data_IF_175632478469
#
_entry.id   IF_175632478469
#
_cell.length_a   1.000
_cell.length_b   1.000
_cell.length_c   1.000
_cell.angle_alpha   90.00
_cell.angle_beta   90.00
_cell.angle_gamma   90.00
#
_symmetry.space_group_name_H-M   'P 1'
#
loop_
_entity.id
_entity.type
_entity.pdbx_description
1 polymer ?
#
# COMPACT_ATOMS: atom_id res chain seq x y z
N UNK A 1 31.75 24.90 14.40
CA UNK A 1 31.66 23.14 15.84
C UNK A 1 31.71 22.27 15.00
N UNK A 2 32.81 21.37 15.35
CA UNK A 2 32.55 19.59 14.86
C UNK A 2 31.01 19.67 14.57
N UNK A 3 30.69 18.36 13.73
CA UNK A 3 29.28 18.26 13.14
C UNK A 3 28.52 17.36 14.29
N UNK A 4 29.38 16.68 15.13
CA UNK A 4 28.75 15.54 16.07
C UNK A 4 28.99 16.54 17.63
N UNK A 5 29.10 17.64 17.79
CA UNK A 5 28.76 18.19 18.88
C UNK A 5 27.85 19.23 18.82
N UNK A 6 26.88 19.48 17.64
CA UNK A 6 25.26 20.35 17.23
C UNK A 6 24.29 19.48 17.85
N UNK A 7 23.84 19.97 19.05
CA UNK A 7 22.95 18.78 19.50
C UNK A 7 21.60 18.56 18.29
N UNK A 8 20.39 17.78 18.74
CA UNK A 8 19.86 17.14 17.66
C UNK A 8 18.85 17.96 17.68
N UNK A 9 18.28 19.06 19.21
CA UNK A 9 17.11 20.11 19.15
C UNK A 9 17.77 21.22 18.34
N UNK A 10 18.87 21.77 18.62
CA UNK A 10 19.61 22.28 17.94
C UNK A 10 19.16 22.79 16.20
N UNK A 11 19.65 21.59 15.81
CA UNK A 11 19.54 21.45 14.34
C UNK A 11 18.01 21.09 14.20
N UNK A 12 17.02 20.77 14.81
CA UNK A 12 15.54 20.11 14.44
C UNK A 12 14.66 21.13 14.92
N UNK A 13 15.26 22.73 15.37
CA UNK A 13 14.92 23.93 15.63
C UNK A 13 15.34 24.87 14.36
N UNK A 14 15.98 24.79 13.85
CA UNK A 14 16.67 25.63 12.91
C UNK A 14 15.87 24.94 11.75
N UNK A 15 15.91 23.59 12.09
CA UNK A 15 15.55 23.00 10.53
C UNK A 15 13.91 23.53 10.05
N UNK A 16 13.19 23.73 11.14
CA UNK A 16 11.54 24.07 11.10
C UNK A 16 11.43 25.92 11.21
N UNK A 17 12.87 26.64 11.64
CA UNK A 17 12.74 28.12 11.65
C UNK A 17 13.09 28.68 10.60
N UNK A 18 14.16 27.43 10.03
CA UNK A 18 14.36 28.23 7.93
C UNK A 18 13.09 28.00 7.00
N UNK A 19 11.27 27.54 8.65
CA UNK A 19 10.13 28.59 7.38
C UNK A 19 9.84 28.47 6.33
N UNK A 20 9.83 27.29 5.41
CA UNK A 20 9.64 27.75 4.01
C UNK A 20 10.03 28.35 3.05
N UNK A 21 11.01 28.90 2.95
CA UNK A 21 11.65 29.51 2.28
C UNK A 21 13.00 29.16 1.52
N UNK A 22 13.11 28.09 1.13
CA UNK A 22 13.94 27.10 -0.44
C UNK A 22 15.61 27.52 0.06
N UNK A 23 15.88 26.96 1.07
CA UNK A 23 17.14 26.54 1.08
C UNK A 23 17.52 25.21 0.98
N UNK A 24 16.76 24.77 0.61
CA UNK A 24 16.69 23.10 0.74
C UNK A 24 16.30 22.40 -0.88
N UNK A 25 16.82 21.89 -1.10
CA UNK A 25 16.64 21.53 -2.69
C UNK A 25 15.00 21.18 -2.84
N UNK A 26 14.32 21.57 -3.51
CA UNK A 26 13.30 21.66 -3.93
C UNK A 26 12.72 21.79 -5.37
N UNK A 27 11.52 20.74 -6.24
CA UNK A 27 11.63 20.89 -7.42
C UNK A 27 10.74 21.76 -7.90
N UNK A 28 10.82 23.24 -7.37
CA UNK A 28 10.39 24.55 -7.76
C UNK A 28 10.59 25.22 -9.49
N UNK A 29 11.81 23.90 -10.38
CA UNK A 29 11.70 24.40 -11.99
C UNK A 29 12.70 26.16 -11.73
N UNK A 30 13.35 26.33 -10.37
CA UNK A 30 14.22 27.67 -10.51
C UNK A 30 15.19 26.73 -10.51
N UNK A 31 16.34 25.59 -9.92
CA UNK A 31 17.37 24.95 -9.97
C UNK A 31 17.80 23.48 -9.76
N UNK A 32 18.56 22.75 -11.15
CA UNK A 32 18.30 21.51 -11.21
C UNK A 32 19.17 21.19 -9.81
N UNK A 33 18.66 19.84 -9.19
CA UNK A 33 19.41 19.22 -8.40
C UNK A 33 20.62 18.13 -8.47
N UNK A 34 21.14 18.15 -7.55
CA UNK A 34 22.14 16.81 -7.46
C UNK A 34 22.26 15.44 -6.76
N UNK A 35 22.08 14.70 -7.43
CA UNK A 35 22.68 13.54 -6.37
C UNK A 35 21.45 13.31 -5.45
N UNK A 36 22.20 13.03 -3.89
CA UNK A 36 21.56 13.18 -2.77
C UNK A 36 21.06 14.45 -2.13
N UNK A 37 20.68 15.37 -3.35
CA UNK A 37 19.81 16.48 -2.66
C UNK A 37 18.92 16.13 -3.19
N UNK A 38 18.39 15.09 -4.44
CA UNK A 38 17.05 14.81 -5.18
C UNK A 38 16.62 13.52 -4.41
N UNK A 39 17.51 12.75 -3.63
CA UNK A 39 16.93 11.95 -3.10
C UNK A 39 16.00 12.42 -1.24
N UNK A 40 17.00 13.52 -0.77
CA UNK A 40 16.34 13.85 0.22
C UNK A 40 14.67 15.30 0.13
N UNK A 41 14.98 15.62 -1.13
CA UNK A 41 13.97 16.64 -1.61
C UNK A 41 12.79 15.32 -1.67
N UNK A 42 13.17 13.94 -2.22
CA UNK A 42 11.82 12.90 -2.90
C UNK A 42 11.74 12.07 -0.91
N UNK A 43 12.31 12.42 -0.30
CA UNK A 43 12.17 11.99 1.30
C UNK A 43 10.78 12.66 2.01
N UNK A 44 9.80 12.71 1.28
CA UNK A 44 8.77 13.99 1.97
C UNK A 44 7.64 12.69 2.80
N UNK A 45 6.50 12.93 3.14
CA UNK A 45 5.89 12.34 3.71
C UNK A 45 4.96 10.94 2.93
N UNK A 46 4.96 10.01 3.28
CA UNK A 46 4.17 9.04 2.79
C UNK A 46 3.19 8.13 3.08
N UNK A 47 2.05 8.16 2.73
CA UNK A 47 1.04 7.52 3.73
C UNK A 47 1.27 6.43 2.96
N UNK A 48 2.21 4.88 3.68
CA UNK A 48 2.24 3.51 3.37
C UNK A 48 0.82 3.13 4.22
N UNK A 49 0.69 2.18 3.23
CA UNK A 49 -0.45 1.14 3.95
C UNK A 49 0.06 0.09 4.27
N UNK A 50 1.65 -0.12 3.92
CA UNK A 50 2.10 -1.30 4.86
C UNK A 50 3.16 -1.57 5.48
N UNK A 51 3.76 -2.29 6.59
CA UNK A 51 4.28 -1.72 7.83
C UNK A 51 6.47 -1.31 7.05
N UNK A 52 6.68 -0.64 7.81
CA UNK A 52 8.31 -0.32 7.42
C UNK A 52 9.17 -0.35 8.31
N UNK A 53 10.01 -0.81 8.28
CA UNK A 53 11.70 -0.90 9.25
C UNK A 53 12.38 -0.92 8.56
N UNK A 54 13.27 0.29 9.00
CA UNK A 54 14.76 1.17 9.04
C UNK A 54 15.66 0.87 9.53
N UNK A 55 16.59 0.44 9.23
CA UNK A 55 17.96 0.09 10.14
C UNK A 55 19.18 1.45 10.17
N UNK A 56 19.29 1.47 10.66
CA UNK A 56 20.32 3.00 10.85
C UNK A 56 21.49 2.58 10.58
N UNK A 57 22.53 1.62 10.14
CA UNK A 57 23.80 1.23 10.08
C UNK A 57 24.62 1.65 10.69
N UNK A 58 24.79 3.19 10.03
CA UNK A 58 26.27 4.06 10.75
C UNK A 58 25.76 5.58 10.51
N UNK A 59 26.20 6.52 10.92
CA UNK A 59 26.18 7.74 10.64
C UNK A 59 25.11 8.82 12.11
N UNK A 60 25.37 10.14 11.58
CA UNK A 60 24.24 10.70 12.91
C UNK A 60 22.89 10.50 13.11
N UNK A 61 22.19 10.97 14.10
CA UNK A 61 20.78 10.16 14.31
C UNK A 61 19.87 10.66 12.86
N UNK A 62 19.18 10.20 12.70
CA UNK A 62 17.82 10.06 11.96
C UNK A 62 16.59 10.86 12.76
N UNK A 63 16.62 12.00 12.31
CA UNK A 63 15.33 12.63 12.98
C UNK A 63 13.38 12.22 12.22
N UNK A 64 12.65 11.47 13.33
CA UNK A 64 11.18 10.60 12.59
C UNK A 64 10.40 11.18 13.22
N UNK A 65 8.83 11.77 12.24
CA UNK A 65 7.76 11.89 12.93
C UNK A 65 6.78 11.18 12.61
N UNK A 66 5.90 10.76 13.29
CA UNK A 66 4.85 9.62 13.36
C UNK A 66 3.59 9.86 13.25
N UNK A 67 2.60 9.90 12.52
CA UNK A 67 1.40 9.85 13.02
C UNK A 67 1.24 8.62 13.16
N UNK A 68 -0.07 8.09 14.13
CA UNK A 68 -1.22 7.00 14.26
C UNK A 68 -1.87 6.84 13.23
N UNK A 69 -2.27 5.16 12.60
CA UNK A 69 -3.27 4.74 11.61
C UNK A 69 -4.41 5.37 12.10
N UNK A 70 -5.02 5.76 13.51
CA UNK A 70 -6.46 6.18 13.56
C UNK A 70 -6.75 7.85 13.52
N UNK A 71 -5.45 8.19 13.32
CA UNK A 71 -5.26 9.52 12.88
C UNK A 71 -5.12 10.22 11.10
N UNK A 72 -5.05 9.14 10.50
CA UNK A 72 -4.62 9.09 9.19
C UNK A 72 -5.94 9.78 8.33
N UNK A 73 -7.02 9.81 8.73
CA UNK A 73 -8.08 10.34 7.88
C UNK A 73 -7.94 11.40 8.48
N UNK A 74 -8.16 12.24 9.82
CA UNK A 74 -8.19 13.52 10.11
C UNK A 74 -6.35 14.46 9.67
N UNK A 75 -5.47 13.90 9.79
CA UNK A 75 -4.47 14.18 8.69
C UNK A 75 -4.33 14.66 7.07
N UNK A 76 -5.23 13.96 6.63
CA UNK A 76 -5.31 14.21 5.21
C UNK A 76 -6.19 15.06 4.99
N UNK A 77 -7.45 15.75 6.24
CA UNK A 77 -8.51 16.37 5.79
C UNK A 77 -7.96 17.64 6.00
N UNK A 78 -7.05 17.64 7.26
CA UNK A 78 -6.41 19.01 7.33
C UNK A 78 -5.32 18.89 6.56
N UNK A 79 -4.62 18.56 5.91
CA UNK A 79 -3.76 18.59 4.60
C UNK A 79 -4.46 19.73 3.34
N UNK A 80 -5.51 18.54 3.61
CA UNK A 80 -6.67 19.13 2.04
C UNK A 80 -7.27 20.86 2.64
N UNK A 81 -7.50 20.92 3.88
CA UNK A 81 -8.12 21.94 4.31
C UNK A 81 -6.78 23.53 3.86
N UNK A 82 -5.28 22.78 3.92
CA UNK A 82 -4.20 24.09 4.08
C UNK A 82 -3.69 23.96 3.52
N UNK A 83 -3.92 23.09 1.58
CA UNK A 83 -3.23 23.28 0.53
C UNK A 83 -4.17 22.90 -0.01
N UNK A 84 -5.57 23.37 -0.41
CA UNK A 84 -6.76 22.94 -1.36
C UNK A 84 -5.75 23.19 -2.79
N UNK A 85 -5.33 24.23 -3.19
CA UNK A 85 -5.06 24.34 -4.92
C UNK A 85 -3.73 23.38 -4.63
N UNK A 86 -2.92 22.58 -4.20
CA UNK A 86 -2.21 21.37 -4.50
C UNK A 86 -2.92 20.25 -4.75
N UNK A 87 -4.53 19.97 -3.95
CA UNK A 87 -4.79 18.51 -4.31
C UNK A 87 -6.30 19.05 -5.32
N UNK A 88 -6.45 20.21 -6.05
CA UNK A 88 -6.92 20.54 -6.68
C UNK A 88 -6.47 20.14 -8.18
N UNK A 89 -5.20 20.78 -8.29
CA UNK A 89 -3.92 20.41 -9.31
C UNK A 89 -3.64 18.69 -9.43
N UNK A 90 -3.80 17.80 -8.14
CA UNK A 90 -3.34 16.29 -8.04
C UNK A 90 -4.41 15.57 -7.17
N UNK A 91 -4.89 15.38 -7.41
CA UNK A 91 -6.05 14.50 -6.20
C UNK A 91 -5.05 13.46 -5.42
N UNK A 92 -4.36 13.09 -6.03
CA UNK A 92 -2.83 11.46 -5.97
C UNK A 92 -1.74 12.45 -4.41
N UNK A 93 -1.78 13.40 -4.51
CA UNK A 93 -0.97 14.56 -3.88
C UNK A 93 -0.60 13.70 -2.57
N UNK A 94 -1.16 13.09 -1.79
CA UNK A 94 -0.93 12.38 -0.83
C UNK A 94 0.16 11.41 -0.01
N UNK A 95 -0.34 10.74 -1.61
CA UNK A 95 0.64 9.87 -1.67
C UNK A 95 1.96 9.35 -2.54
N UNK A 96 1.79 10.80 -3.65
CA UNK A 96 2.67 11.19 -4.25
C UNK A 96 4.08 12.19 -3.46
N UNK A 97 4.83 11.23 -2.80
CA UNK A 97 6.06 11.84 -2.23
C UNK A 97 6.69 13.04 -2.48
N UNK A 98 5.93 14.51 -1.16
CA UNK A 98 6.70 16.05 -1.34
C UNK A 98 6.27 16.41 -0.39
N UNK A 99 5.18 16.89 0.12
CA UNK A 99 5.08 17.83 1.04
C UNK A 99 5.10 17.65 2.38
N UNK A 100 6.37 18.32 2.89
CA UNK A 100 6.95 18.67 3.99
C UNK A 100 5.97 19.40 4.70
N UNK A 101 4.81 19.32 5.55
CA UNK A 101 3.88 19.68 6.62
C UNK A 101 4.49 20.02 8.33
N UNK A 102 4.62 21.60 8.80
CA UNK A 102 5.31 21.46 9.77
C UNK A 102 4.60 20.81 10.89
N UNK A 103 4.95 19.60 11.46
CA UNK A 103 3.91 19.11 13.14
C UNK A 103 3.67 20.00 14.12
N UNK A 104 3.89 20.85 14.32
CA UNK A 104 2.92 21.97 15.28
C UNK A 104 1.84 22.90 14.15
N UNK A 105 1.53 22.53 13.21
CA UNK A 105 0.59 23.18 12.37
C UNK A 105 -0.62 21.96 12.21
N UNK A 106 -0.18 20.30 12.65
CA UNK A 106 -0.71 19.39 12.18
C UNK A 106 -1.52 19.20 14.04
N UNK A 107 -0.51 19.19 14.92
CA UNK A 107 -0.96 19.29 16.22
C UNK A 107 -1.64 20.20 16.94
N UNK A 108 -1.49 21.40 16.20
CA UNK A 108 -2.65 22.69 15.98
C UNK A 108 -4.09 22.23 15.68
N UNK A 109 -4.23 21.50 14.35
CA UNK A 109 -5.35 21.03 14.19
C UNK A 109 -5.73 19.89 14.99
N UNK A 110 -5.19 19.19 15.97
CA UNK A 110 -5.53 18.27 17.15
C UNK A 110 -4.84 16.99 16.10
N UNK A 111 -4.12 16.88 15.39
CA UNK A 111 -3.72 15.61 14.68
C UNK A 111 -2.29 15.31 15.80
N UNK A 112 -2.19 13.88 16.20
CA UNK A 112 -1.45 13.50 16.97
C UNK A 112 -0.36 12.91 16.24
N UNK A 113 1.27 13.85 16.67
CA UNK A 113 1.89 13.45 16.23
C UNK A 113 2.98 12.97 17.09
N UNK A 114 4.11 12.30 16.97
CA UNK A 114 4.67 11.72 18.11
C UNK A 114 6.74 11.68 17.28
N UNK A 115 7.68 11.83 18.05
CA UNK A 115 9.09 12.14 17.30
C UNK A 115 9.68 11.40 18.06
N UNK A 116 11.21 10.52 17.23
CA UNK A 116 12.22 10.17 17.89
C UNK A 116 13.00 10.30 17.10
N UNK A 117 14.48 10.44 17.16
CA UNK A 117 16.12 10.26 17.11
C UNK A 117 16.69 8.75 16.34
N UNK A 118 16.65 8.52 15.27
CA UNK A 118 16.53 7.04 15.44
C UNK A 118 18.58 6.96 15.42
N UNK A 119 19.26 6.71 16.33
CA UNK A 119 20.73 6.54 16.18
C UNK A 119 21.35 5.20 15.55
N UNK A 120 22.72 5.24 15.04
CA UNK A 120 23.09 4.02 14.62
C UNK A 120 23.07 2.97 15.19
N UNK A 121 22.95 1.91 14.94
CA UNK A 121 22.52 0.66 15.32
C UNK A 121 20.69 0.66 15.59
N UNK A 122 20.57 1.53 15.94
CA UNK A 122 18.53 1.47 15.77
C UNK A 122 17.80 1.37 14.76
N UNK A 123 16.47 0.32 15.23
CA UNK A 123 15.82 0.15 14.32
C UNK A 123 14.93 1.31 14.36
N UNK A 124 14.16 1.53 13.49
CA UNK A 124 12.93 2.51 13.26
C UNK A 124 11.41 1.23 12.70
N UNK A 125 10.28 1.16 13.24
CA UNK A 125 9.31 0.43 12.73
C UNK A 125 8.32 1.26 12.61
N UNK A 126 7.51 0.92 11.83
CA UNK A 126 6.43 2.08 11.44
C UNK A 126 5.26 0.98 11.08
N UNK A 127 4.31 1.39 11.27
CA UNK A 127 2.93 0.59 11.13
C UNK A 127 1.74 0.87 9.88
N UNK A 128 1.02 -0.10 9.52
CA UNK A 128 0.31 0.25 8.45
C UNK A 128 -0.68 1.53 8.52
N UNK A 129 -0.39 2.63 7.65
CA UNK A 129 -1.11 3.83 7.75
C UNK A 129 -0.61 4.85 8.37
N UNK A 130 0.55 4.42 8.45
CA UNK A 130 2.16 5.59 9.37
C UNK A 130 3.18 5.97 8.29
N UNK A 131 3.91 6.71 8.16
CA UNK A 131 4.54 7.35 6.88
C UNK A 131 6.11 7.05 7.05
N UNK A 132 6.48 6.46 6.09
CA UNK A 132 7.77 6.06 5.85
C UNK A 132 8.94 5.45 4.36
N UNK A 133 10.08 5.15 4.58
CA UNK A 133 10.78 4.67 3.57
C UNK A 133 11.29 3.44 3.36
N UNK A 134 10.46 1.78 3.67
CA UNK A 134 10.89 0.93 3.56
C UNK A 134 9.90 -0.25 4.04
N UNK A 135 9.22 -0.59 2.63
CA UNK A 135 7.87 -1.12 2.97
C UNK A 135 8.03 -3.06 3.20
N UNK A 136 7.12 -3.78 3.87
CA UNK A 136 7.15 -5.05 4.52
C UNK A 136 5.41 -5.16 5.11
N UNK A 137 5.05 -6.34 4.65
CA UNK A 137 3.72 -6.86 4.76
C UNK A 137 3.65 -8.02 5.63
N UNK A 138 2.94 -8.21 6.62
CA UNK A 138 2.53 -9.09 8.13
C UNK A 138 1.09 -9.56 7.45
N UNK A 139 0.90 -10.76 8.30
CA UNK A 139 -0.67 -11.66 8.46
C UNK A 139 -1.36 -10.72 8.74
N UNK A 140 -1.72 -9.56 9.72
CA UNK A 140 -3.08 -8.65 9.76
C UNK A 140 -2.85 -7.65 8.65
N UNK A 141 -2.13 -7.72 7.98
CA UNK A 141 -2.42 -6.13 6.73
C UNK A 141 -3.43 -6.85 5.81
N UNK A 142 -3.35 -8.49 5.53
CA UNK A 142 -3.39 -8.67 4.02
C UNK A 142 -5.10 -8.21 4.46
N UNK A 143 -6.31 -8.49 4.84
CA UNK A 143 -7.65 -7.74 5.19
C UNK A 143 -7.33 -6.40 4.85
N UNK A 144 -6.32 -5.55 5.01
CA UNK A 144 -6.11 -3.72 5.26
C UNK A 144 -5.89 -3.90 3.52
N UNK A 145 -5.18 -4.85 3.00
CA UNK A 145 -4.82 -4.47 1.59
C UNK A 145 -5.70 -4.99 0.66
N UNK A 146 -6.64 -5.95 0.48
CA UNK A 146 -7.79 -5.93 -0.22
C UNK A 146 -8.49 -4.61 -0.02
N UNK A 147 -9.03 -4.35 1.40
CA UNK A 147 -9.68 -2.95 1.61
C UNK A 147 -9.11 -1.56 0.78
N UNK A 148 -7.54 -1.57 0.75
CA UNK A 148 -7.35 -0.89 0.27
C UNK A 148 -7.50 -0.52 -1.25
N UNK A 149 -6.99 -2.00 -1.76
CA UNK A 149 -7.62 -1.89 -3.89
C UNK A 149 -8.96 -1.45 -3.97
N UNK A 150 -10.09 -1.79 -3.11
CA UNK A 150 -11.45 -1.35 -3.73
C UNK A 150 -11.49 0.04 -3.01
N UNK A 151 -10.61 0.32 -2.16
CA UNK A 151 -10.70 2.01 -2.47
C UNK A 151 -9.97 2.82 -3.86
N UNK A 152 -9.10 2.03 -3.68
CA UNK A 152 -8.19 2.77 -4.76
C UNK A 152 -9.02 2.44 -5.96
N UNK A 153 -9.80 1.48 -6.17
CA UNK A 153 -10.80 1.26 -7.69
C UNK A 153 -12.34 2.71 -7.60
N UNK A 154 -12.60 2.84 -6.16
CA UNK A 154 -13.14 4.40 -6.38
C UNK A 154 -12.43 5.49 -6.52
N UNK A 155 -11.10 5.66 -6.37
CA UNK A 155 -10.54 6.96 -6.53
C UNK A 155 -9.80 6.57 -8.11
N UNK A 156 -10.23 5.80 -9.06
CA UNK A 156 -9.36 5.67 -10.54
C UNK A 156 -8.30 5.33 -10.23
N UNK A 157 -7.45 5.04 -9.22
CA UNK A 157 -5.62 4.68 -8.84
C UNK A 157 -5.18 3.70 -9.31
N UNK A 158 -4.21 3.48 -9.72
CA UNK A 158 -3.14 2.69 -9.91
C UNK A 158 -2.59 1.70 -8.55
N UNK A 159 -2.80 0.40 -9.25
CA UNK A 159 -1.95 -0.49 -8.11
C UNK A 159 -0.36 -0.74 -8.43
N UNK A 160 0.31 -0.72 -7.58
CA UNK A 160 1.75 -0.96 -7.60
C UNK A 160 1.83 -2.67 -8.10
N UNK A 161 1.03 -3.19 -7.27
CA UNK A 161 0.93 -4.72 -7.46
C UNK A 161 -0.63 -5.36 -7.62
N UNK A 162 -0.93 -6.36 -8.08
CA UNK A 162 -2.29 -6.82 -7.75
C UNK A 162 -2.41 -7.72 -6.23
N UNK A 163 -3.05 -7.74 -5.62
CA UNK A 163 -3.36 -8.23 -4.08
C UNK A 163 -3.96 -9.51 -4.66
N UNK A 164 -4.69 -9.78 -4.97
CA UNK A 164 -5.34 -11.03 -5.93
C UNK A 164 -4.11 -11.60 -6.13
N UNK A 165 -3.08 -11.76 -6.70
CA UNK A 165 -2.50 -12.26 -7.32
C UNK A 165 -0.92 -13.13 -6.28
N UNK A 166 -0.65 -11.82 -5.30
CA UNK A 166 0.07 -12.36 -4.32
C UNK A 166 -1.12 -13.17 -3.24
N UNK A 167 -1.94 -13.14 -2.83
CA UNK A 167 -2.93 -14.07 -1.99
C UNK A 167 -2.45 -15.38 -2.76
N UNK A 168 -3.16 -15.46 -4.23
CA UNK A 168 -2.88 -17.13 -5.13
C UNK A 168 -1.74 -17.51 -4.87
N UNK A 169 -0.84 -16.59 -5.30
CA UNK A 169 0.96 -16.69 -5.53
C UNK A 169 1.21 -17.60 -3.43
N UNK A 170 0.59 -16.70 -2.55
CA UNK A 170 0.99 -17.64 -1.27
C UNK A 170 0.43 -18.82 -1.64
N UNK A 171 -1.06 -19.03 -2.00
CA UNK A 171 -1.67 -20.10 -1.54
C UNK A 171 -1.05 -21.29 -2.51
N UNK A 172 -0.23 -21.15 -3.30
CA UNK A 172 -0.21 -22.22 -3.99
C UNK A 172 0.77 -22.73 -3.55
N UNK A 173 1.67 -22.33 -2.69
CA UNK A 173 2.80 -22.67 -2.41
C UNK A 173 2.59 -22.35 -0.01
N UNK A 174 1.51 -23.30 0.29
CA UNK A 174 1.12 -23.47 1.56
C UNK A 174 2.63 -23.55 2.98
N UNK A 175 3.76 -24.64 2.45
CA UNK A 175 4.57 -25.14 3.07
C UNK A 175 5.45 -24.11 3.54
N UNK A 176 5.61 -22.53 2.75
CA UNK A 176 6.50 -21.95 2.69
C UNK A 176 6.18 -20.88 3.84
N UNK A 177 4.67 -20.57 4.03
CA UNK A 177 4.25 -19.63 4.93
C UNK A 177 4.03 -20.53 6.31
N UNK A 178 4.48 -19.44 7.63
CA UNK A 178 3.80 -19.28 8.83
C UNK A 178 3.02 -19.92 8.64
N UNK A 179 2.15 -20.38 10.20
CA UNK A 179 0.90 -20.59 10.45
C UNK A 179 -0.25 -19.25 10.34
N UNK A 180 0.27 -18.44 10.88
CA UNK A 180 -0.47 -17.54 11.39
C UNK A 180 -0.43 -16.47 9.75
N UNK A 181 0.13 -16.45 9.25
CA UNK A 181 0.02 -16.21 7.40
C UNK A 181 -0.46 -16.98 6.65
N UNK A 182 -0.51 -18.40 6.76
CA UNK A 182 -1.52 -19.46 6.17
C UNK A 182 -3.21 -19.10 6.44
N UNK A 183 -3.39 -19.04 8.22
CA UNK A 183 -4.21 -18.70 8.01
C UNK A 183 -5.38 -17.20 8.24
N UNK A 184 -4.15 -16.30 7.96
CA UNK A 184 -4.83 -15.22 7.35
C UNK A 184 -5.04 -15.42 5.61
N UNK A 185 -3.98 -16.16 4.81
CA UNK A 185 -4.30 -16.22 3.55
C UNK A 185 -5.50 -16.98 3.29
N UNK A 186 -5.64 -17.97 4.26
CA UNK A 186 -7.07 -18.68 3.47
C UNK A 186 -8.34 -18.06 3.63
N UNK A 187 -8.22 -17.16 5.03
CA UNK A 187 -9.51 -16.32 4.95
C UNK A 187 -9.50 -15.16 4.49
N UNK A 188 -8.49 -14.68 3.55
CA UNK A 188 -8.58 -13.38 2.53
C UNK A 188 -8.87 -14.21 1.63
N UNK A 189 -8.28 -15.01 1.20
CA UNK A 189 -8.87 -16.18 -0.28
C UNK A 189 -10.43 -16.76 -0.08
N UNK A 190 -10.80 -17.16 1.26
CA UNK A 190 -12.47 -17.37 1.04
C UNK A 190 -13.24 -16.05 0.89
N UNK A 191 -12.56 -14.77 1.13
CA UNK A 191 -13.64 -14.09 0.90
C UNK A 191 -13.46 -13.49 -0.71
N UNK A 192 -12.37 -13.32 -0.86
CA UNK A 192 -11.83 -13.12 -2.63
C UNK A 192 -12.56 -13.95 -3.12
N UNK A 193 -12.93 -15.61 -3.32
CA UNK A 193 -13.07 -16.03 -4.17
C UNK A 193 -14.76 -15.85 -3.77
N UNK A 194 -15.93 -15.64 -2.76
CA UNK A 194 -16.72 -15.86 -3.00
C UNK A 194 -17.26 -14.34 -3.55
N UNK A 195 -16.87 -13.05 -3.64
CA UNK A 195 -16.47 -11.43 -4.32
C UNK A 195 -16.46 -11.96 -5.70
N UNK A 196 -15.72 -13.08 -6.04
CA UNK A 196 -15.32 -13.17 -7.11
C UNK A 196 -16.30 -14.10 -8.09
N UNK A 197 -16.35 -15.39 -7.45
CA UNK A 197 -17.80 -15.89 -7.88
C UNK A 197 -19.33 -14.81 -8.16
N UNK A 198 -19.52 -14.28 -7.02
CA UNK A 198 -20.83 -13.53 -7.39
C UNK A 198 -20.44 -12.66 -8.75
N UNK A 199 -19.34 -11.56 -8.74
CA UNK A 199 -18.94 -10.94 -9.92
C UNK A 199 -19.17 -11.85 -11.56
N UNK A 200 -18.77 -12.59 -11.22
CA UNK A 200 -18.96 -13.72 -12.59
C UNK A 200 -19.86 -14.25 -13.26
N UNK A 201 -20.78 -14.49 -11.75
CA UNK A 201 -22.64 -14.63 -12.11
C UNK A 201 -23.75 -13.65 -12.81
N UNK A 202 -23.15 -12.42 -12.31
CA UNK A 202 -23.54 -11.21 -12.30
C UNK A 202 -23.65 -11.09 -13.74
N UNK A 203 -22.16 -11.18 -14.08
CA UNK A 203 -21.58 -10.96 -15.69
C UNK A 203 -22.22 -11.72 -16.37
N UNK A 204 -22.03 -13.06 -16.21
CA UNK A 204 -22.90 -14.23 -17.24
C UNK A 204 -24.32 -13.84 -17.41
N UNK A 205 -25.00 -13.39 -16.01
CA UNK A 205 -26.31 -13.35 -16.19
C UNK A 205 -27.14 -11.72 -16.89
N UNK A 206 -26.10 -10.81 -16.92
CA UNK A 206 -26.40 -10.03 -18.08
C UNK A 206 -26.00 -10.57 -19.50
N UNK A 207 -25.82 -11.21 -19.57
CA UNK A 207 -25.57 -12.04 -21.12
C UNK A 207 -24.39 -11.71 -21.91
N UNK A 208 -23.37 -11.89 -21.29
CA UNK A 208 -21.62 -12.50 -21.31
C UNK A 208 -22.08 -13.96 -21.63
N UNK A 209 -21.86 -14.53 -23.04
CA UNK A 209 -22.14 -15.70 -23.39
C UNK A 209 -20.38 -16.55 -23.67
N UNK A 210 -19.68 -15.55 -23.77
CA UNK A 210 -17.53 -16.32 -24.20
C UNK A 210 -16.91 -16.17 -23.11
N UNK A 211 -16.48 -16.81 -22.64
CA UNK A 211 -15.22 -17.00 -22.04
C UNK A 211 -14.04 -17.58 -21.93
N UNK A 212 -12.48 -17.07 -21.87
CA UNK A 212 -11.78 -17.61 -22.06
C UNK A 212 -10.37 -17.39 -20.87
N UNK A 213 -9.76 -18.29 -20.80
CA UNK A 213 -8.78 -18.92 -19.59
C UNK A 213 -7.36 -17.63 -20.08
N UNK A 214 -7.09 -16.88 -19.33
CA UNK A 214 -6.04 -15.84 -19.56
C UNK A 214 -4.72 -15.98 -18.25
N UNK A 215 -4.05 -15.83 -18.97
CA UNK A 215 -2.85 -15.81 -17.76
C UNK A 215 -2.07 -14.45 -17.54
N UNK A 216 -2.94 -13.74 -16.59
CA UNK A 216 -2.92 -12.36 -15.88
C UNK A 216 -1.39 -11.99 -15.89
N UNK A 217 -0.82 -13.35 -14.99
CA UNK A 217 0.78 -12.69 -14.58
C UNK A 217 2.12 -12.42 -15.56
N UNK A 218 1.43 -13.21 -16.63
CA UNK A 218 2.72 -13.03 -18.02
C UNK A 218 2.19 -11.70 -18.49
N UNK A 219 1.39 -11.56 -18.75
CA UNK A 219 1.18 -9.72 -19.11
C UNK A 219 1.71 -8.80 -18.15
N UNK A 220 2.38 -7.60 -18.93
CA UNK A 220 2.47 -6.59 -18.21
C UNK A 220 1.17 -5.74 -17.41
N UNK A 221 1.80 -5.00 -16.09
CA UNK A 221 0.87 -4.32 -15.32
C UNK A 221 -0.26 -3.60 -16.06
N UNK A 222 0.73 -2.69 -17.48
CA UNK A 222 -0.25 -1.51 -17.71
C UNK A 222 -0.98 -1.81 -18.83
N UNK A 223 -0.99 -3.30 -19.25
CA UNK A 223 -1.82 -4.04 -20.39
C UNK A 223 -3.04 -4.66 -19.62
N UNK A 224 -2.61 -5.46 -18.28
CA UNK A 224 -3.90 -5.84 -17.23
C UNK A 224 -4.52 -4.67 -16.50
N UNK A 225 -4.67 -3.79 -16.30
CA UNK A 225 -5.52 -2.68 -16.01
C UNK A 225 -6.52 -2.12 -16.56
N UNK A 226 -8.04 -2.28 -15.49
CA UNK A 226 -9.11 -2.21 -15.96
C UNK A 226 -8.89 -0.56 -16.51
N UNK A 227 -9.61 -0.25 -17.36
CA UNK A 227 -9.75 1.14 -18.36
C UNK A 227 -10.22 2.49 -17.32
N UNK A 228 -11.53 1.72 -17.09
CA UNK A 228 -12.28 2.73 -15.42
C UNK A 228 -11.36 3.30 -14.72
N UNK A 229 -10.95 1.92 -13.57
CA UNK A 229 -10.61 2.36 -12.33
C UNK A 229 -9.10 1.98 -12.34
N UNK A 230 -8.37 1.50 -13.12
CA UNK A 230 -6.53 1.60 -12.87
C UNK A 230 -6.77 0.50 -12.53
N UNK A 231 -7.27 -0.47 -11.56
CA UNK A 231 -7.23 -1.51 -10.97
C UNK A 231 -5.81 -2.51 -11.67
N UNK A 232 -5.31 -3.25 -11.46
CA UNK A 232 -4.48 -4.34 -12.27
C UNK A 232 -5.51 -5.61 -11.81
N UNK A 233 -6.27 -6.08 -13.02
CA UNK A 233 -6.51 -7.33 -12.58
C UNK A 233 -6.11 -8.87 -12.91
N UNK A 234 -6.25 -9.55 -12.16
CA UNK A 234 -6.12 -11.08 -12.13
C UNK A 234 -6.66 -11.52 -12.47
N UNK A 235 -7.59 -11.59 -11.48
CA UNK A 235 -8.40 -13.31 -11.26
C UNK A 235 -9.64 -13.16 -12.33
N UNK A 236 -10.20 -11.94 -13.19
CA UNK A 236 -10.92 -11.85 -14.07
C UNK A 236 -11.15 -10.68 -14.84
N UNK A 237 -11.57 -10.62 -15.63
CA UNK A 237 -11.90 -9.10 -16.43
C UNK A 237 -12.78 -9.29 -17.82
N UNK A 238 -13.23 -8.44 -18.23
CA UNK A 238 -13.75 -8.14 -19.69
C UNK A 238 -13.22 -7.55 -20.65
N UNK A 239 -13.22 -8.26 -21.94
CA UNK A 239 -12.81 -7.68 -22.91
C UNK A 239 -13.62 -8.00 -24.69
N UNK A 240 -12.96 -7.28 -25.36
CA UNK A 240 -14.04 -7.09 -26.34
C UNK A 240 -13.44 -7.08 -27.72
N UNK A 241 -13.96 -7.36 -28.95
CA UNK A 241 -13.18 -7.57 -30.37
C UNK A 241 -12.82 -6.30 -30.74
N UNK A 242 -14.40 -5.03 -30.62
CA UNK A 242 -14.21 -4.02 -31.30
C UNK A 242 -13.16 -3.34 -30.61
N UNK A 243 -12.40 -3.62 -29.23
CA UNK A 243 -11.59 -2.77 -28.50
C UNK A 243 -10.54 -3.22 -27.72
N UNK A 244 -9.58 -3.75 -29.02
CA UNK A 244 -8.39 -5.32 -28.49
C UNK A 244 -7.52 -4.93 -27.43
N UNK A 245 -7.31 -3.64 -27.24
CA UNK A 245 -5.90 -3.17 -26.46
C UNK A 245 -6.88 -2.17 -24.72
N UNK A 246 -8.01 -2.77 -24.93
CA UNK A 246 -9.11 -2.44 -23.58
C UNK A 246 -9.59 -3.46 -22.99
N UNK A 247 -9.32 -3.53 -21.89
CA UNK A 247 -9.74 -4.04 -20.95
C UNK A 247 -10.68 -3.57 -19.67
N UNK A 248 -11.51 -4.20 -18.50
CA UNK A 248 -12.22 -3.99 -17.51
C UNK A 248 -12.24 -4.58 -16.75
N UNK A 249 -12.18 -4.42 -15.38
CA UNK A 249 -12.49 -4.94 -13.74
C UNK A 249 -13.96 -5.45 -13.91
N UNK A 250 -14.85 -6.57 -13.88
CA UNK A 250 -15.77 -7.10 -13.58
C UNK A 250 -17.20 -5.68 -13.04
N UNK A 251 -16.88 -4.95 -11.88
CA UNK A 251 -16.89 -3.81 -11.66
C UNK A 251 -17.83 -2.89 -12.08
N UNK A 252 -16.64 -3.16 -13.40
CA UNK A 252 -16.70 -1.97 -14.69
C UNK A 252 -17.40 -2.27 -15.76
N UNK A 253 -18.40 -3.55 -16.05
CA UNK A 253 -18.29 -4.49 -17.32
C UNK A 253 -18.97 -3.63 -17.69
N UNK A 254 -20.27 -2.01 -17.52
CA UNK A 254 -20.80 -1.47 -18.32
C UNK A 254 -19.94 -0.83 -19.36
N UNK A 255 -18.54 -0.38 -18.41
CA UNK A 255 -17.74 0.88 -18.97
C UNK A 255 -16.43 0.72 -19.99
N UNK A 256 -16.78 -0.88 -20.69
CA UNK A 256 -15.74 -1.09 -21.59
C UNK A 256 -16.15 -1.03 -23.02
N UNK A 257 -17.37 -0.45 -23.48
CA UNK A 257 -17.92 0.15 -24.79
C UNK A 257 -19.20 -0.39 -25.16
N UNK A 258 -19.80 0.63 -26.24
CA UNK A 258 -21.28 0.48 -26.49
C UNK A 258 -21.82 -1.56 -26.84
N UNK A 259 -21.05 -2.12 -27.23
CA UNK A 259 -20.86 -3.27 -27.62
C UNK A 259 -22.12 -4.20 -26.86
N UNK A 260 -22.90 -5.04 -27.19
CA UNK A 260 -23.94 -5.81 -26.53
C UNK A 260 -23.10 -6.33 -25.53
N UNK A 261 -23.65 -6.88 -24.38
CA UNK A 261 -22.82 -7.79 -23.83
C UNK A 261 -22.45 -9.21 -23.87
N UNK A 262 -22.85 -9.81 -24.94
CA UNK A 262 -22.80 -10.95 -25.66
C UNK A 262 -22.02 -10.85 -26.35
N UNK A 263 -21.32 -10.02 -27.44
CA UNK A 263 -20.05 -9.91 -28.10
C UNK A 263 -19.19 -9.73 -27.00
N UNK A 264 -18.82 -9.29 -25.59
CA UNK A 264 -18.17 -9.55 -24.23
C UNK A 264 -17.58 -10.58 -24.04
N UNK A 265 -16.48 -10.79 -23.92
CA UNK A 265 -15.26 -11.97 -23.60
C UNK A 265 -15.43 -11.95 -22.04
N UNK A 266 -15.43 -12.97 -21.17
CA UNK A 266 -14.91 -13.12 -20.40
C UNK A 266 -13.56 -13.26 -19.89
N UNK A 267 -12.70 -13.07 -19.62
CA UNK A 267 -10.95 -13.11 -19.77
C UNK A 267 -10.65 -13.68 -17.42
N UNK A 268 -9.93 -14.57 -17.60
CA UNK A 268 -10.30 -15.58 -16.23
C UNK A 268 -9.21 -16.41 -15.83
N UNK A 269 -8.59 -16.36 -14.74
CA UNK A 269 -7.59 -17.29 -14.46
C UNK A 269 -7.60 -18.20 -14.36
N UNK A 270 -8.49 -18.56 -13.46
CA UNK A 270 -8.85 -20.16 -13.05
C UNK A 270 -10.65 -20.33 -12.85
N UNK A 271 -10.99 -21.69 -12.89
CA UNK A 271 -12.23 -21.94 -13.18
C UNK A 271 -12.56 -21.96 -11.59
N UNK A 272 -13.99 -21.72 -11.82
CA UNK A 272 -14.33 -21.54 -9.71
C UNK A 272 -14.55 -22.70 -9.48
N UNK A 273 -13.81 -23.93 -9.98
CA UNK A 273 -14.07 -25.51 -9.16
C UNK A 273 -12.57 -25.63 -9.09
N UNK A 274 -11.69 -24.74 -9.36
CA UNK A 274 -10.29 -25.03 -8.66
C UNK A 274 -9.94 -23.86 -7.50
N UNK A 275 -10.86 -23.03 -6.86
CA UNK A 275 -11.08 -22.07 -5.99
C UNK A 275 -11.35 -23.35 -4.55
N UNK A 276 -11.55 -24.07 -4.32
CA UNK A 276 -11.57 -24.97 -3.13
C UNK A 276 -10.61 -25.82 -3.15
N UNK A 277 -9.69 -26.24 -4.22
CA UNK A 277 -8.61 -27.01 -4.03
C UNK A 277 -7.30 -26.16 -3.75
N UNK A 278 -7.01 -24.98 -4.43
CA UNK A 278 -6.70 -24.09 -3.91
C UNK A 278 -6.24 -23.41 -2.50
N UNK A 279 -7.78 -23.80 -1.59
CA UNK A 279 -7.98 -23.50 -0.36
C UNK A 279 -7.43 -24.80 0.67
N UNK A 280 -7.42 -25.91 0.11
CA UNK A 280 -7.35 -27.33 0.57
C UNK A 280 -6.12 -27.34 0.89
N UNK A 281 -5.26 -26.81 -0.14
CA UNK A 281 -3.80 -26.78 -0.15
C UNK A 281 -3.37 -26.22 1.04
N UNK A 282 -3.63 -25.27 1.32
CA UNK A 282 -3.66 -24.08 2.83
C UNK A 282 -3.77 -25.02 4.04
N UNK A 283 -5.08 -25.71 3.57
CA UNK A 283 -5.76 -26.46 5.01
C UNK A 283 -4.91 -27.95 5.76
N UNK A 284 -4.01 -28.45 4.76
CA UNK A 284 -3.10 -29.90 4.98
C UNK A 284 -2.23 -29.22 5.31
N UNK A 285 -1.66 -28.19 5.22
CA UNK A 285 -0.39 -27.36 5.44
C UNK A 285 -0.88 -26.85 7.12
N UNK A 286 -2.04 -26.59 7.38
CA UNK A 286 -2.25 -26.30 9.01
C UNK A 286 -2.48 -28.02 9.60
N UNK A 287 -3.23 -28.55 9.14
CA UNK A 287 -3.55 -29.70 9.47
C UNK A 287 -2.20 -31.17 9.93
N UNK A 288 -0.72 -30.61 8.63
CA UNK A 288 0.20 -31.51 9.06
C UNK A 288 1.15 -31.08 10.76
N UNK A 289 0.60 -29.72 10.71
CA UNK A 289 1.92 -29.19 12.01
C UNK A 289 0.79 -29.40 13.29
N UNK A 290 1.86 -30.58 13.75
CA UNK A 290 1.12 -31.17 15.23
C UNK A 290 1.52 -30.00 16.59
N UNK A 291 1.13 -29.97 17.69
CA UNK A 291 1.07 -28.79 18.50
C UNK A 291 2.66 -29.17 19.69
N UNK A 292 3.79 -29.21 18.88
CA UNK A 292 5.16 -29.64 19.88
C UNK A 292 6.02 -28.66 19.35
N UNK A 293 6.12 -27.73 18.60
CA UNK A 293 6.79 -26.56 18.34
C UNK A 293 6.80 -25.03 19.17
N UNK A 294 6.06 -24.98 20.72
CA UNK A 294 6.65 -23.91 20.97
C UNK A 294 7.88 -23.54 21.31
N UNK A 295 8.85 -23.47 20.23
CA UNK A 295 10.18 -22.30 20.70
C UNK A 295 9.64 -21.58 21.68
N UNK A 296 11.03 -21.37 22.68
CA UNK A 296 11.29 -20.91 23.28
C UNK A 296 10.95 -19.29 23.05
N UNK A 297 10.73 -18.41 23.22
CA UNK A 297 10.81 -17.35 22.43
C UNK A 297 11.64 -16.35 24.28
N UNK A 298 12.79 -16.55 23.82
CA UNK A 298 13.03 -14.96 24.53
C UNK A 298 12.30 -13.69 24.56
N UNK A 299 11.80 -13.52 25.64
CA UNK A 299 11.57 -11.64 25.47
C UNK A 299 12.47 -10.42 24.65
N UNK A 300 12.47 -10.84 23.81
CA UNK A 300 13.18 -8.94 23.16
C UNK A 300 12.44 -8.34 24.26
N UNK A 301 13.29 -7.44 24.53
CA UNK A 301 12.71 -6.45 25.19
C UNK A 301 12.93 -5.23 24.12
N UNK A 302 11.90 -5.03 23.41
CA UNK A 302 11.47 -3.64 22.43
C UNK A 302 11.25 -2.87 23.49
N UNK A 303 12.36 -1.81 23.89
CA UNK A 303 12.14 -0.55 24.35
C UNK A 303 11.78 -0.03 23.56
N UNK A 304 10.44 0.74 23.80
CA UNK A 304 9.90 1.75 23.24
C UNK A 304 10.19 3.22 23.28
N UNK A 305 10.88 3.69 22.91
CA UNK A 305 11.38 5.39 23.00
C UNK A 305 10.44 6.09 21.90
N UNK A 306 9.20 5.92 22.58
CA UNK A 306 9.03 7.44 22.05
C UNK A 306 8.27 8.35 22.69
N UNK A 307 8.84 9.61 22.54
CA UNK A 307 7.93 10.92 23.44
C UNK A 307 7.05 11.81 21.97
N UNK A 308 6.06 12.23 23.11
CA UNK A 308 4.96 12.86 22.20
C UNK A 308 5.58 13.87 22.76
N UNK A 309 5.38 14.63 21.32
CA UNK A 309 5.54 16.29 21.56
C UNK A 309 4.39 16.93 22.00
N UNK A 310 5.05 17.89 23.02
CA UNK A 310 4.07 18.07 24.05
C UNK A 310 4.17 19.91 23.48
N UNK A 311 2.88 20.56 23.53
CA UNK A 311 3.01 22.34 22.53
C UNK A 311 3.53 22.89 23.54
#
# INVERSE_FOLDING_TARGET
MPVHMVPTELVEKEFWLQGSGSGFPVRDGKRRLLGDEEEYANSGWNLNNIYSINFLHWGEPKTWYGVPASAAEKLEAVMKKLAPELFDSQPDLLHQLVTIMNPNVLMEHGVPVYRTNQCAGEFVVTFPRAITAVNFCTADWLPMGRQCVAHYRRLHRYCVFSHEELLCKMAADPESLDVELAAAVFKEMGEMMEEETKLRLAVQEKGVLSSEQEVFELLPDDERQCHKCKTTCFLSALTCSCSPDRLVCLNHAADLCDCPLGNKCLRYRYDLEEFPSMLYGSRHGLSLMTPGQRGSQRPWLLTRKTRRLQT
#
